data_IF_857069878880
#
_entry.id   IF_857069878880
#
_cell.length_a   1.000
_cell.length_b   1.000
_cell.length_c   1.000
_cell.angle_alpha   90.00
_cell.angle_beta   90.00
_cell.angle_gamma   90.00
#
_symmetry.space_group_name_H-M   'P 1'
#
loop_
_entity.id
_entity.type
_entity.pdbx_description
1 polymer ?
#
# COMPACT_ATOMS: atom_id res chain seq x y z
N UNK A 1 2.09 7.11 6.69
CA UNK A 1 1.68 8.73 5.56
C UNK A 1 2.23 9.06 6.65
N UNK A 2 3.09 10.28 5.58
CA UNK A 2 3.08 11.77 6.94
C UNK A 2 2.72 12.98 5.82
N UNK A 3 2.43 13.96 6.58
CA UNK A 3 1.67 15.09 5.60
C UNK A 3 2.01 16.61 6.54
N UNK A 4 2.42 17.55 6.65
CA UNK A 4 2.71 19.03 7.25
C UNK A 4 1.58 19.56 7.50
N UNK A 5 1.18 19.72 8.50
CA UNK A 5 -0.03 20.30 9.09
C UNK A 5 0.04 21.29 10.08
N UNK A 6 -0.11 22.49 9.89
CA UNK A 6 0.55 23.56 10.78
C UNK A 6 -0.55 23.80 11.97
N UNK A 7 -1.74 23.00 11.87
CA UNK A 7 -3.17 22.97 12.67
C UNK A 7 -3.06 21.39 13.34
N UNK A 8 -2.96 20.99 14.55
CA UNK A 8 -3.80 20.06 14.93
C UNK A 8 -5.49 19.98 15.23
N UNK A 9 -5.94 19.53 13.77
CA UNK A 9 -7.17 20.11 13.89
C UNK A 9 -8.48 18.54 14.37
N UNK A 10 -8.55 19.01 15.59
CA UNK A 10 -9.24 18.18 16.70
C UNK A 10 -10.42 19.33 16.68
N UNK A 11 -11.82 18.92 16.51
CA UNK A 11 -13.25 19.62 16.98
C UNK A 11 -13.56 19.75 18.31
N UNK A 12 -13.31 20.74 19.42
CA UNK A 12 -13.40 20.92 20.46
C UNK A 12 -12.14 21.48 21.16
N UNK A 13 -10.99 21.52 20.36
CA UNK A 13 -9.37 22.21 20.82
C UNK A 13 -9.88 23.58 20.58
N UNK A 14 -10.07 24.12 21.58
CA UNK A 14 -9.96 25.69 21.88
C UNK A 14 -8.70 26.60 20.88
N UNK A 15 -7.53 25.93 21.09
CA UNK A 15 -6.27 26.17 20.46
C UNK A 15 -6.38 26.60 19.02
N UNK A 16 -7.04 24.94 18.15
CA UNK A 16 -6.88 24.52 16.94
C UNK A 16 -8.47 25.63 16.22
N UNK A 17 -9.20 25.62 16.85
CA UNK A 17 -10.61 26.87 16.92
C UNK A 17 -10.22 27.93 16.60
N UNK A 18 -8.98 28.79 16.74
CA UNK A 18 -8.57 29.74 17.15
C UNK A 18 -8.33 30.29 15.41
N UNK A 19 -7.77 29.38 15.18
CA UNK A 19 -6.61 29.81 13.70
C UNK A 19 -6.83 28.65 12.52
N UNK A 20 -7.97 28.35 12.71
CA UNK A 20 -8.77 27.54 11.76
C UNK A 20 -10.30 28.31 11.34
N UNK A 21 -10.86 27.81 10.40
CA UNK A 21 -11.77 28.35 9.71
C UNK A 21 -13.15 27.86 10.42
N UNK A 22 -14.47 28.54 10.38
CA UNK A 22 -15.35 28.33 10.25
C UNK A 22 -15.96 26.61 10.07
N UNK A 23 -16.81 26.07 10.52
CA UNK A 23 -16.88 24.71 10.90
C UNK A 23 -15.86 23.41 10.73
N UNK A 24 -14.33 24.02 11.78
CA UNK A 24 -13.67 23.05 11.18
C UNK A 24 -13.69 21.80 11.44
N UNK A 25 -13.28 20.83 10.73
CA UNK A 25 -13.25 19.25 10.83
C UNK A 25 -12.22 18.92 11.55
N UNK A 26 -12.40 17.37 11.51
CA UNK A 26 -10.90 16.87 12.02
C UNK A 26 -10.16 16.17 10.99
N UNK A 27 -8.78 16.63 10.99
CA UNK A 27 -7.79 16.05 10.09
C UNK A 27 -8.28 14.44 9.68
N UNK A 28 -8.04 14.27 8.59
CA UNK A 28 -8.09 12.95 8.33
C UNK A 28 -7.06 12.83 7.02
N UNK A 29 -7.02 10.82 6.93
CA UNK A 29 -6.37 10.90 5.73
C UNK A 29 -6.73 9.57 4.92
N UNK A 30 -6.71 8.94 3.58
CA UNK A 30 -7.03 7.94 3.25
C UNK A 30 -6.33 7.40 2.01
N UNK A 31 -6.20 6.38 2.18
CA UNK A 31 -5.31 4.97 1.39
C UNK A 31 -6.34 4.82 0.81
N UNK A 32 -6.40 5.05 -0.68
CA UNK A 32 -7.13 4.11 -1.75
C UNK A 32 -6.66 3.05 -2.50
N UNK A 33 -6.94 1.81 -2.95
CA UNK A 33 -6.91 0.49 -3.65
C UNK A 33 -7.69 0.13 -4.53
N UNK A 34 -7.86 -0.47 -5.39
CA UNK A 34 -8.62 -1.17 -6.59
C UNK A 34 -8.67 -2.48 -5.57
N UNK A 35 -9.97 -3.13 -5.74
CA UNK A 35 -10.72 -4.41 -5.14
C UNK A 35 -9.82 -6.19 -5.73
N UNK A 36 -9.05 -5.25 -6.96
CA UNK A 36 -8.54 -6.35 -7.84
C UNK A 36 -7.47 -5.23 -8.86
N UNK A 37 -5.98 -5.93 -8.31
CA UNK A 37 -4.60 -5.42 -8.69
C UNK A 37 -4.98 -5.68 -10.85
N UNK A 38 -4.71 -4.76 -11.22
CA UNK A 38 -5.34 -4.58 -12.27
C UNK A 38 -4.26 -5.44 -13.63
N UNK A 39 -4.49 -6.65 -14.44
CA UNK A 39 -3.89 -6.79 -14.95
C UNK A 39 -2.99 -6.50 -16.20
N UNK A 40 -3.50 -5.23 -16.54
CA UNK A 40 -3.31 -3.70 -17.56
C UNK A 40 -3.25 -2.61 -17.01
N UNK A 41 -3.05 -1.63 -18.01
CA UNK A 41 -2.68 -0.51 -17.85
C UNK A 41 -4.20 0.36 -17.17
N UNK A 42 -5.35 -0.27 -17.28
CA UNK A 42 -6.37 0.70 -17.39
C UNK A 42 -6.71 0.60 -15.47
N UNK A 43 -6.80 1.62 -15.05
CA UNK A 43 -7.00 1.63 -13.79
C UNK A 43 -8.52 1.67 -13.03
N UNK A 44 -8.61 1.76 -11.81
CA UNK A 44 -9.98 2.50 -11.40
C UNK A 44 -9.83 3.67 -11.66
N UNK A 45 -11.66 3.92 -11.92
CA UNK A 45 -11.26 5.76 -11.85
C UNK A 45 -10.84 6.63 -10.42
N UNK A 46 -9.75 7.00 -10.58
CA UNK A 46 -9.04 7.09 -9.32
C UNK A 46 -9.67 8.30 -7.98
N UNK A 47 -10.87 8.96 -8.75
CA UNK A 47 -11.95 9.66 -7.60
C UNK A 47 -13.13 8.72 -6.88
N UNK A 48 -12.45 7.55 -6.51
CA UNK A 48 -13.02 6.23 -5.38
C UNK A 48 -13.76 5.53 -6.42
N UNK A 49 -13.32 5.17 -7.50
CA UNK A 49 -13.66 4.20 -8.24
C UNK A 49 -15.20 4.11 -9.40
N UNK A 50 -15.46 2.56 -9.74
CA UNK A 50 -16.74 2.93 -10.52
C UNK A 50 -17.64 1.54 -9.77
N UNK A 51 -18.65 1.22 -10.70
CA UNK A 51 -19.52 0.02 -10.31
C UNK A 51 -18.90 -0.93 -10.98
N UNK A 52 -18.20 -0.70 -11.99
CA UNK A 52 -17.54 -1.82 -12.71
C UNK A 52 -15.97 -2.11 -12.07
N UNK A 53 -15.77 -1.22 -11.59
CA UNK A 53 -14.48 -1.02 -11.20
C UNK A 53 -14.28 -0.27 -9.35
N UNK A 54 -14.97 -0.96 -8.48
CA UNK A 54 -15.20 -0.73 -7.25
C UNK A 54 -13.51 -0.23 -6.41
N UNK A 55 -13.22 0.30 -5.46
CA UNK A 55 -11.80 0.57 -4.76
C UNK A 55 -12.49 0.14 -3.28
N UNK A 56 -11.56 0.26 -2.53
CA UNK A 56 -11.43 0.29 -0.87
C UNK A 56 -10.49 1.44 -0.51
N UNK A 57 -11.43 2.57 0.53
CA UNK A 57 -10.55 3.37 1.20
C UNK A 57 -10.83 2.60 2.34
N UNK A 58 -9.11 2.86 3.29
CA UNK A 58 -8.72 2.80 4.25
C UNK A 58 -8.69 4.28 4.91
N UNK A 59 -9.63 4.37 5.42
CA UNK A 59 -9.63 6.22 6.17
C UNK A 59 -9.67 6.32 7.61
N UNK A 60 -8.20 7.39 8.02
CA UNK A 60 -8.45 7.95 9.44
C UNK A 60 -8.47 8.86 9.42
N UNK A 61 -8.90 9.10 11.11
CA UNK A 61 -9.53 10.61 11.25
C UNK A 61 -8.98 11.28 12.61
N UNK A 62 -8.49 11.73 12.89
CA UNK A 62 -8.12 12.89 14.62
C UNK A 62 -9.06 12.90 15.33
N UNK A 63 -10.33 12.63 14.98
CA UNK A 63 -11.84 12.59 16.23
C UNK A 63 -11.56 13.91 16.54
N UNK A 64 -12.37 14.29 17.54
CA UNK A 64 -12.52 15.00 18.44
C UNK A 64 -12.52 15.04 19.82
N UNK A 65 -12.43 16.10 20.77
CA UNK A 65 -12.13 16.17 22.08
C UNK A 65 -13.32 15.08 22.57
N UNK A 66 -14.48 14.66 22.49
CA UNK A 66 -15.33 14.02 22.58
C UNK A 66 -15.36 12.50 22.27
N UNK A 67 -14.67 12.18 20.94
CA UNK A 67 -14.42 11.06 19.93
C UNK A 67 -13.31 10.75 19.65
N UNK A 68 -12.26 9.94 20.21
CA UNK A 68 -11.27 9.67 20.09
C UNK A 68 -10.94 9.30 18.24
N UNK A 69 -9.53 9.41 17.72
CA UNK A 69 -8.90 9.27 16.60
C UNK A 69 -9.73 7.74 15.76
N UNK A 70 -10.11 7.86 14.68
CA UNK A 70 -10.83 6.06 14.41
C UNK A 70 -10.53 6.07 12.90
N UNK A 71 -11.04 4.75 12.43
CA UNK A 71 -10.29 3.87 11.09
C UNK A 71 -12.10 3.31 10.36
N UNK A 72 -11.92 3.68 9.38
CA UNK A 72 -12.75 3.25 8.66
C UNK A 72 -12.47 2.36 7.11
N UNK A 73 -13.40 1.37 6.79
CA UNK A 73 -12.48 0.61 6.03
C UNK A 73 -14.12 0.53 5.16
N UNK A 74 -13.88 1.62 3.92
CA UNK A 74 -14.84 2.13 2.82
C UNK A 74 -15.04 1.37 1.63
N UNK A 75 -15.87 0.60 1.31
CA UNK A 75 -16.37 0.00 -0.37
C UNK A 75 -16.64 1.08 -0.54
N UNK A 76 -16.13 1.76 -2.31
CA UNK A 76 -16.42 2.40 -3.00
C UNK A 76 -16.91 1.97 -4.44
N UNK A 77 -17.82 2.65 -5.32
CA UNK A 77 -18.14 2.30 -6.53
C UNK A 77 -18.67 3.67 -7.10
N UNK A 78 -17.56 4.91 -6.96
CA UNK A 78 -17.91 5.93 -6.98
C UNK A 78 -18.04 6.84 -5.92
N UNK A 79 -17.47 8.63 -5.79
CA UNK A 79 -17.75 9.12 -4.95
C UNK A 79 -19.25 9.20 -3.74
N UNK A 80 -20.22 9.17 -4.33
CA UNK A 80 -21.61 8.99 -4.08
C UNK A 80 -21.96 7.54 -3.77
N UNK A 81 -21.15 6.78 -4.18
CA UNK A 81 -21.86 5.23 -3.92
C UNK A 81 -20.40 4.87 -2.75
N UNK A 82 -20.26 4.87 -1.47
CA UNK A 82 -19.67 4.57 -0.47
C UNK A 82 -20.49 3.83 0.65
N UNK A 83 -19.82 2.82 0.98
CA UNK A 83 -20.33 1.52 1.84
C UNK A 83 -19.53 1.48 3.03
N UNK A 84 -19.38 2.25 4.15
CA UNK A 84 -18.34 1.42 5.18
C UNK A 84 -18.69 0.32 5.68
N UNK A 85 -17.65 -0.26 6.13
CA UNK A 85 -17.39 -1.38 6.16
C UNK A 85 -17.03 -1.81 8.00
N UNK A 86 -17.19 -2.38 9.34
CA UNK A 86 -16.48 -2.71 10.72
C UNK A 86 -14.87 -2.91 9.82
N UNK A 87 -14.08 -1.87 10.39
CA UNK A 87 -12.63 -1.86 10.08
C UNK A 87 -12.11 -2.85 10.61
N UNK A 88 -12.30 -2.87 11.98
CA UNK A 88 -11.73 -3.86 13.47
C UNK A 88 -12.12 -5.53 12.74
N UNK A 89 -13.32 -6.01 12.81
CA UNK A 89 -13.39 -7.36 11.87
C UNK A 89 -13.20 -7.45 10.78
N UNK A 90 -12.35 -6.60 9.60
CA UNK A 90 -12.08 -7.04 8.52
C UNK A 90 -10.16 -6.67 8.76
N UNK A 91 -9.71 -6.46 9.85
CA UNK A 91 -8.14 -6.52 10.14
C UNK A 91 -7.44 -4.94 9.79
N UNK A 92 -8.31 -4.13 9.68
CA UNK A 92 -7.75 -2.97 9.53
C UNK A 92 -7.68 -1.88 11.17
N UNK A 93 -6.75 -1.45 10.97
CA UNK A 93 -5.90 -0.78 12.36
C UNK A 93 -5.14 0.51 11.84
N UNK A 94 -5.78 1.64 12.85
CA UNK A 94 -4.59 2.95 12.70
C UNK A 94 -4.41 3.38 14.02
N UNK A 95 -3.43 4.22 14.09
CA UNK A 95 -2.82 5.32 14.75
C UNK A 95 -2.04 6.46 14.61
N UNK A 96 -2.22 7.25 14.48
CA UNK A 96 -2.27 8.62 14.29
C UNK A 96 -1.34 9.11 15.25
N UNK A 97 -0.38 10.27 15.24
CA UNK A 97 0.83 11.02 16.16
C UNK A 97 1.14 12.12 15.44
N UNK A 98 0.73 13.61 16.35
CA UNK A 98 1.13 14.66 16.10
C UNK A 98 1.96 15.51 16.26
N UNK A 99 3.15 15.64 15.64
CA UNK A 99 4.43 16.82 16.58
C UNK A 99 4.89 17.78 15.52
N UNK A 100 4.81 18.78 15.96
CA UNK A 100 5.90 20.06 14.99
C UNK A 100 4.99 20.38 14.05
N UNK A 101 3.57 20.18 13.53
CA UNK A 101 3.69 20.86 12.65
C UNK A 101 3.15 19.63 11.24
N UNK A 102 3.07 18.45 12.05
CA UNK A 102 3.52 17.05 11.35
C UNK A 102 2.36 16.02 11.66
N UNK A 103 1.51 15.71 11.29
CA UNK A 103 0.54 14.52 11.18
C UNK A 103 1.61 13.03 11.08
N UNK A 104 1.45 11.96 11.48
CA UNK A 104 2.27 10.61 11.15
C UNK A 104 1.15 9.90 11.54
N UNK A 105 0.66 8.96 10.58
CA UNK A 105 -0.29 7.92 10.66
C UNK A 105 -0.07 6.71 10.22
N UNK A 106 0.07 5.84 10.96
CA UNK A 106 0.45 4.13 10.41
C UNK A 106 -0.68 3.70 10.58
N UNK A 107 -1.19 2.65 8.93
CA UNK A 107 -2.11 2.04 8.92
C UNK A 107 -2.02 0.41 8.79
N UNK A 108 -2.35 -0.48 9.65
CA UNK A 108 -2.15 -1.72 9.58
C UNK A 108 -3.28 -2.93 8.87
N UNK A 109 -2.96 -3.81 7.77
CA UNK A 109 -3.85 -4.47 7.60
C UNK A 109 -3.04 -6.15 7.19
N UNK A 110 -3.56 -7.31 7.11
CA UNK A 110 -3.01 -7.94 6.09
C UNK A 110 -3.23 -8.03 4.96
N UNK A 111 -2.33 -8.35 4.58
CA UNK A 111 -1.91 -8.97 3.12
C UNK A 111 -2.98 -9.41 1.88
N UNK A 112 -3.97 -10.19 2.75
CA UNK A 112 -4.70 -11.09 1.98
C UNK A 112 -6.07 -11.18 3.49
N UNK A 113 -7.15 -11.21 2.42
CA UNK A 113 -8.79 -11.45 3.43
C UNK A 113 -9.29 -12.42 3.26
N UNK A 114 -10.27 -12.80 4.01
CA UNK A 114 -11.35 -13.67 3.53
C UNK A 114 -12.35 -13.17 2.39
N UNK A 115 -12.47 -11.81 2.58
CA UNK A 115 -13.76 -11.31 1.37
C UNK A 115 -12.80 -10.97 -0.22
N UNK A 116 -12.45 -12.03 -0.47
CA UNK A 116 -11.69 -12.08 -1.60
C UNK A 116 -12.12 -11.52 -2.86
N UNK A 117 -13.46 -11.24 -3.08
CA UNK A 117 -14.35 -10.63 -4.25
C UNK A 117 -14.37 -9.23 -3.72
N UNK A 118 -14.28 -8.47 -2.42
CA UNK A 118 -14.44 -7.16 -1.99
C UNK A 118 -13.11 -6.67 -1.72
N UNK A 119 -11.96 -7.00 -1.27
CA UNK A 119 -10.49 -6.49 -1.10
C UNK A 119 -9.42 -7.39 -1.80
N UNK A 120 -8.41 -6.09 -2.13
CA UNK A 120 -7.10 -6.39 -2.84
C UNK A 120 -6.79 -7.68 -1.66
N UNK A 121 -6.18 -8.18 -2.82
CA UNK A 121 -5.20 -9.06 -2.34
C UNK A 121 -3.94 -8.72 -3.02
N UNK A 122 -3.01 -8.27 -1.43
CA UNK A 122 -1.61 -8.23 -1.80
C UNK A 122 -0.64 -9.13 -2.56
N UNK A 123 0.04 -8.88 -3.41
CA UNK A 123 0.73 -9.93 -4.30
C UNK A 123 2.67 -9.34 -4.30
N UNK A 124 3.57 -9.58 -3.65
CA UNK A 124 5.04 -9.46 -3.73
C UNK A 124 5.32 -9.66 -5.23
N UNK A 125 5.87 -8.72 -5.82
CA UNK A 125 6.48 -8.22 -6.90
C UNK A 125 5.65 -8.03 -8.42
N UNK A 126 4.08 -7.57 -7.44
CA UNK A 126 3.24 -6.80 -8.53
C UNK A 126 3.01 -5.45 -8.13
N UNK A 127 2.88 -4.39 -9.34
CA UNK A 127 2.64 -3.50 -9.28
C UNK A 127 1.38 -3.35 -8.73
N UNK A 128 1.12 -2.31 -7.63
CA UNK A 128 -0.23 -2.38 -7.34
C UNK A 128 -0.42 -0.75 -7.11
N UNK A 129 -2.06 -0.47 -7.63
CA UNK A 129 -2.57 0.73 -8.13
C UNK A 129 -2.80 1.27 -6.30
N UNK A 130 -1.96 2.66 -5.59
CA UNK A 130 -2.01 3.31 -4.44
C UNK A 130 -2.59 4.97 -4.74
N UNK A 131 -3.58 5.34 -4.09
CA UNK A 131 -3.78 6.77 -4.48
C UNK A 131 -4.00 7.06 -2.58
N UNK A 132 -4.20 8.55 -2.42
CA UNK A 132 -4.36 9.09 -1.25
C UNK A 132 -5.12 10.60 -1.48
N UNK A 133 -6.12 10.48 0.13
CA UNK A 133 -7.02 11.35 0.15
C UNK A 133 -6.78 12.20 1.27
N UNK A 134 -6.51 13.24 0.83
CA UNK A 134 -6.17 14.23 2.66
C UNK A 134 -7.40 15.42 2.80
N UNK A 135 -7.81 15.87 3.67
CA UNK A 135 -8.40 16.44 4.69
C UNK A 135 -7.91 17.06 5.46
N UNK A 136 -7.49 18.58 5.14
CA UNK A 136 -7.66 19.44 6.29
C UNK A 136 -8.27 20.03 6.72
N UNK A 137 -8.61 19.61 8.62
CA UNK A 137 -10.08 19.68 9.35
C UNK A 137 -9.62 21.79 9.19
N UNK A 138 -8.49 22.18 9.18
CA UNK A 138 -8.71 23.68 9.32
C UNK A 138 -8.71 24.36 8.55
N UNK A 139 -8.86 23.81 7.60
CA UNK A 139 -9.49 24.38 5.96
C UNK A 139 -10.87 24.62 6.04
N UNK A 140 -11.85 23.33 7.16
CA UNK A 140 -13.10 23.25 6.80
C UNK A 140 -13.80 22.17 5.92
N UNK A 141 -12.10 21.13 5.41
CA UNK A 141 -12.30 20.49 4.30
C UNK A 141 -13.15 19.19 5.08
N UNK A 142 -14.41 18.68 4.57
CA UNK A 142 -14.87 17.40 4.78
C UNK A 142 -15.52 16.56 4.01
N UNK A 143 -15.99 15.26 4.16
CA UNK A 143 -16.65 14.95 3.01
C UNK A 143 -15.91 15.03 1.73
N UNK A 144 -16.65 15.25 0.54
CA UNK A 144 -15.90 15.58 -1.05
C UNK A 144 -15.15 16.83 -1.25
N UNK A 145 -14.81 17.29 0.39
CA UNK A 145 -14.04 18.88 0.01
C UNK A 145 -12.57 18.00 0.75
N UNK A 146 -11.46 17.92 -0.47
CA UNK A 146 -10.39 17.14 0.21
C UNK A 146 -9.82 17.35 -0.93
N UNK A 147 -8.15 17.62 -0.83
CA UNK A 147 -7.32 17.09 -1.64
C UNK A 147 -7.12 15.67 -1.55
N UNK A 148 -6.41 15.21 -2.92
CA UNK A 148 -6.34 13.58 -3.62
C UNK A 148 -5.22 13.32 -4.55
N UNK A 149 -4.63 12.98 -4.76
CA UNK A 149 -3.64 12.05 -5.89
C UNK A 149 -3.99 11.08 -6.57
N UNK A 150 -3.94 11.52 -8.02
CA UNK A 150 -4.15 9.98 -9.26
C UNK A 150 -3.76 9.14 -8.55
N UNK A 151 -3.23 7.97 -8.96
CA UNK A 151 -3.10 6.24 -9.27
C UNK A 151 -1.45 6.47 -9.20
N UNK A 152 -0.85 6.44 -8.06
CA UNK A 152 0.72 5.88 -7.70
C UNK A 152 0.68 4.21 -8.16
N UNK A 153 2.28 3.69 -8.18
CA UNK A 153 2.15 2.18 -8.19
C UNK A 153 2.69 2.24 -6.68
N UNK A 154 2.54 1.30 -6.09
CA UNK A 154 2.90 0.28 -4.36
C UNK A 154 3.67 -1.18 -5.35
N UNK A 155 5.06 -1.44 -5.20
CA UNK A 155 5.65 -2.62 -5.37
C UNK A 155 6.21 -3.27 -4.02
N UNK A 156 5.52 -4.59 -3.46
CA UNK A 156 5.90 -4.59 -2.56
C UNK A 156 7.31 -6.07 -2.79
N UNK A 157 8.21 -6.09 -2.24
CA UNK A 157 9.50 -6.69 -2.58
C UNK A 157 9.16 -8.22 -2.42
N UNK A 158 9.69 -9.24 -3.36
CA UNK A 158 9.17 -10.31 -3.35
C UNK A 158 10.51 -10.97 -2.46
N UNK A 159 9.99 -11.80 -1.98
CA UNK A 159 10.81 -12.26 -0.71
C UNK A 159 12.46 -12.65 -1.56
N UNK A 160 13.81 -12.43 -0.85
CA UNK A 160 14.84 -13.06 -1.66
C UNK A 160 15.08 -14.74 -1.66
N UNK A 161 14.18 -14.99 -2.56
CA UNK A 161 14.52 -16.72 -2.66
C UNK A 161 16.08 -16.93 -3.22
N UNK A 162 16.04 -17.97 -2.26
CA UNK A 162 17.33 -19.03 -2.61
C UNK A 162 17.37 -19.48 -3.74
N UNK A 163 16.37 -20.02 -4.91
CA UNK A 163 16.35 -20.21 -5.82
C UNK A 163 17.44 -19.78 -7.42
N UNK A 164 18.19 -18.91 -7.46
CA UNK A 164 18.95 -18.12 -8.08
C UNK A 164 20.57 -18.60 -7.47
N UNK A 165 20.28 -18.42 -6.40
CA UNK A 165 21.79 -19.33 -5.40
C UNK A 165 22.04 -20.41 -5.86
N UNK A 166 20.59 -22.02 -6.00
CA UNK A 166 20.78 -22.71 -5.85
C UNK A 166 21.24 -23.13 -7.44
N UNK A 167 20.38 -22.46 -8.47
CA UNK A 167 20.65 -22.76 -9.91
C UNK A 167 21.86 -22.34 -10.12
N UNK A 168 22.72 -21.17 -9.62
CA UNK A 168 24.08 -20.90 -10.08
C UNK A 168 25.22 -21.98 -9.88
N UNK A 169 24.99 -22.30 -8.46
CA UNK A 169 25.64 -23.70 -7.89
C UNK A 169 25.83 -24.65 -8.65
N UNK A 170 24.38 -25.04 -8.78
CA UNK A 170 23.78 -26.05 -9.99
C UNK A 170 24.87 -25.96 -11.44
N UNK A 171 25.00 -24.52 -12.20
CA UNK A 171 25.35 -24.44 -13.52
C UNK A 171 27.11 -24.58 -12.96
N UNK A 172 27.51 -24.00 -11.86
CA UNK A 172 29.31 -24.16 -11.66
C UNK A 172 29.20 -25.72 -11.88
N UNK A 173 28.68 -26.07 -11.00
CA UNK A 173 29.09 -27.70 -10.89
C UNK A 173 28.73 -28.20 -11.95
N UNK A 174 27.83 -28.38 -13.02
CA UNK A 174 27.54 -28.91 -14.21
C UNK A 174 28.89 -28.30 -15.37
N UNK A 175 29.77 -26.77 -15.27
CA UNK A 175 30.81 -26.76 -15.79
C UNK A 175 31.92 -27.08 -15.57
N UNK A 176 31.92 -26.81 -14.22
CA UNK A 176 33.47 -27.33 -13.30
C UNK A 176 33.10 -29.23 -13.43
N UNK A 177 32.58 -29.92 -13.74
CA UNK A 177 31.86 -31.32 -13.90
C UNK A 177 32.67 -31.83 -15.08
N UNK A 178 32.30 -30.94 -16.49
CA UNK A 178 32.50 -30.76 -17.78
C UNK A 178 33.67 -30.85 -18.22
N UNK A 179 34.64 -29.70 -17.61
CA UNK A 179 35.98 -29.34 -17.27
C UNK A 179 37.41 -30.47 -17.26
N UNK A 180 36.54 -31.23 -15.82
CA UNK A 180 37.32 -32.07 -15.23
C UNK A 180 37.27 -33.24 -15.96
N UNK A 181 35.94 -33.55 -16.88
CA UNK A 181 35.86 -34.57 -17.82
C UNK A 181 36.66 -34.33 -19.14
N UNK A 182 36.34 -33.65 -19.42
CA UNK A 182 37.73 -33.02 -21.19
C UNK A 182 38.84 -33.11 -20.18
N UNK A 183 39.15 -32.60 -19.06
CA UNK A 183 41.00 -32.61 -18.99
C UNK A 183 41.32 -33.71 -18.47
N UNK A 184 40.32 -34.97 -18.35
CA UNK A 184 40.91 -35.92 -18.06
C UNK A 184 40.98 -37.31 -19.48
N UNK A 185 39.87 -37.01 -20.13
CA UNK A 185 39.50 -37.39 -22.00
C UNK A 185 40.84 -36.75 -22.77
N UNK A 186 41.39 -35.28 -22.65
CA UNK A 186 42.57 -35.30 -23.33
C UNK A 186 43.71 -35.88 -23.12
N UNK A 187 43.66 -35.92 -22.10
CA UNK A 187 45.37 -37.07 -21.10
C UNK A 187 45.12 -38.09 -21.44
N UNK A 188 44.10 -38.69 -21.28
CA UNK A 188 44.33 -40.04 -22.26
C UNK A 188 44.36 -40.44 -23.37
N UNK A 189 44.03 -38.98 -24.29
CA UNK A 189 44.13 -39.19 -25.55
C UNK A 189 46.08 -39.46 -25.98
N UNK A 190 46.24 -38.14 -25.39
CA UNK A 190 47.66 -38.09 -25.28
C UNK A 190 48.07 -39.00 -25.23
N UNK A 191 48.10 -39.75 -24.24
CA UNK A 191 49.30 -40.60 -24.12
C UNK A 191 49.04 -42.70 -25.03
N UNK A 192 48.05 -42.47 -25.65
CA UNK A 192 47.88 -43.20 -27.01
C UNK A 192 48.31 -43.24 -27.69
N UNK A 193 48.90 -41.65 -27.91
CA UNK A 193 49.43 -41.22 -29.62
C UNK A 193 50.94 -41.43 -29.43
N UNK A 194 51.75 -41.38 -27.78
CA UNK A 194 52.72 -41.50 -27.90
C UNK A 194 53.34 -42.64 -27.50
N UNK A 195 52.75 -44.18 -27.79
CA UNK A 195 53.11 -45.14 -28.09
C UNK A 195 53.30 -45.64 -29.63
#
# INVERSE_FOLDING_TARGET
IEWDDRTKSIPGDENAIKIADKGMGPDAIAVQFPVEIPAGMEKPYFLMGSDAKPVNLWRWSSGSTEKPESVALIDAAGIANQQPRDAAANGLSAKGAYKNGTWRVAMTRPLTTSETAKDIQFEAGRFIPIAFFNWDGSNSEQGTKHTLTTWYWLLLQPEAGSKPLFAAIIVALLIGGALVWWGRSATVAKKETEI
#
